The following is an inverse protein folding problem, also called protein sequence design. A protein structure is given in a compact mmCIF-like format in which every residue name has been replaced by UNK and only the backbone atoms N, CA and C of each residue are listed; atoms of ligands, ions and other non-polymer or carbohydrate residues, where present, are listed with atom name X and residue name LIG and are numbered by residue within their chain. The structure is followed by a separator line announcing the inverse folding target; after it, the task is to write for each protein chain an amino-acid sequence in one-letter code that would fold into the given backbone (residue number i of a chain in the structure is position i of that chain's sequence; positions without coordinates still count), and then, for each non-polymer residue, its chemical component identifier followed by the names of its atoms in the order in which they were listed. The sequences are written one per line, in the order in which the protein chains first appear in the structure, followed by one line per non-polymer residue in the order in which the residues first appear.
data_IF_185303842773
#
_entry.id   IF_185303842773
#
_cell.length_a   1.000
_cell.length_b   1.000
_cell.length_c   1.000
_cell.angle_alpha   90.00
_cell.angle_beta   90.00
_cell.angle_gamma   90.00
#
_symmetry.space_group_name_H-M   'P 1'
#
loop_
_entity.id
_entity.type
_entity.pdbx_description
1 polymer ?
#
# COMPACT_ATOMS: atom_id res chain seq x y z
N UNK A 1 12.22 -11.20 -16.44
CA UNK A 1 11.72 -10.05 -14.70
C UNK A 1 10.52 -10.48 -13.95
N UNK A 2 11.45 -10.85 -12.81
CA UNK A 2 9.81 -11.49 -11.73
C UNK A 2 9.69 -10.51 -10.71
N UNK A 3 8.79 -10.17 -9.67
CA UNK A 3 8.64 -9.60 -8.70
C UNK A 3 7.49 -10.68 -7.27
N UNK A 4 8.46 -10.40 -6.64
CA UNK A 4 7.65 -11.00 -5.30
C UNK A 4 7.75 -10.02 -4.10
N UNK A 5 6.25 -10.61 -3.61
CA UNK A 5 5.91 -9.69 -2.35
C UNK A 5 7.08 -9.87 -0.95
N UNK A 6 7.92 -8.78 -0.57
CA UNK A 6 8.41 -9.32 0.57
C UNK A 6 8.25 -8.94 2.05
N UNK A 7 7.02 -7.97 2.22
CA UNK A 7 6.64 -8.13 3.44
C UNK A 7 4.82 -8.15 3.05
N UNK A 8 4.14 -9.00 3.84
CA UNK A 8 2.53 -8.57 3.93
C UNK A 8 1.85 -7.32 4.18
N UNK A 9 0.99 -6.53 3.92
CA UNK A 9 0.59 -5.27 4.83
C UNK A 9 -0.29 -5.78 5.87
N UNK A 10 0.46 -4.43 6.60
CA UNK A 10 -0.01 -5.13 8.49
C UNK A 10 -1.52 -3.96 8.68
N UNK A 11 -1.81 -3.51 7.69
CA UNK A 11 -3.34 -2.86 7.73
C UNK A 11 -4.12 -3.37 6.29
N UNK A 12 -5.62 -2.98 7.12
CA UNK A 12 -6.44 -3.24 5.82
C UNK A 12 -7.31 -2.68 5.22
N UNK A 13 -7.89 -2.29 4.55
CA UNK A 13 -8.45 -1.36 3.69
C UNK A 13 -9.75 -0.88 4.39
N UNK A 14 -10.02 -1.99 4.66
CA UNK A 14 -11.85 -2.25 5.76
C UNK A 14 -11.67 -2.69 6.94
N UNK A 15 -11.96 -1.58 8.13
CA UNK A 15 -11.94 -2.40 9.03
C UNK A 15 -12.65 -3.37 9.73
N UNK A 16 -12.32 -3.86 10.58
CA UNK A 16 -13.41 -5.46 11.15
C UNK A 16 -14.43 -4.77 11.79
N UNK A 17 -14.43 -3.73 12.29
CA UNK A 17 -15.83 -2.74 12.74
C UNK A 17 -16.68 -2.10 11.49
N UNK A 18 -16.32 -1.80 10.22
CA UNK A 18 -16.63 -1.71 9.18
C UNK A 18 -17.62 -3.33 8.36
N UNK A 19 -16.58 -3.91 8.08
CA UNK A 19 -16.87 -5.11 8.18
C UNK A 19 -18.42 -5.62 9.09
N UNK A 20 -18.01 -5.60 9.80
CA UNK A 20 -19.24 -6.45 10.82
C UNK A 20 -20.87 -5.58 10.54
N UNK A 21 -20.58 -3.87 10.26
CA UNK A 21 -21.63 -3.24 10.77
C UNK A 21 -21.98 -3.50 8.87
N UNK A 22 -21.40 -3.78 8.11
CA UNK A 22 -21.83 -3.82 6.59
C UNK A 22 -22.72 -5.30 6.69
N UNK A 23 -21.99 -6.31 7.37
CA UNK A 23 -22.41 -7.90 7.71
C UNK A 23 -23.66 -7.70 8.68
N UNK A 24 -23.76 -6.88 9.46
CA UNK A 24 -24.52 -6.92 10.64
C UNK A 24 -24.64 -8.09 11.64
N UNK A 25 -23.27 -8.18 11.71
CA UNK A 25 -22.86 -9.11 13.03
C UNK A 25 -22.33 -8.09 13.86
N UNK A 26 -23.01 -8.88 14.92
CA UNK A 26 -22.68 -7.58 16.38
C UNK A 26 -22.35 -8.61 17.38
N UNK A 27 -21.62 -9.62 17.03
CA UNK A 27 -20.56 -10.83 17.97
C UNK A 27 -19.32 -10.50 17.74
N UNK A 28 -18.22 -11.47 18.34
CA UNK A 28 -17.15 -11.71 18.34
C UNK A 28 -16.49 -12.63 17.65
N UNK A 29 -17.28 -13.83 18.03
CA UNK A 29 -16.77 -15.28 17.76
C UNK A 29 -16.30 -15.34 16.19
N UNK A 30 -17.08 -14.67 15.05
CA UNK A 30 -16.55 -14.30 13.75
C UNK A 30 -15.64 -13.42 13.24
N UNK A 31 -14.71 -12.57 14.38
CA UNK A 31 -13.64 -11.46 14.42
C UNK A 31 -12.71 -12.40 13.33
N UNK A 32 -12.04 -13.62 14.03
CA UNK A 32 -11.09 -14.43 13.29
C UNK A 32 -11.69 -14.47 11.96
N UNK A 33 -12.32 -15.12 11.66
CA UNK A 33 -12.93 -15.67 10.38
C UNK A 33 -13.09 -14.45 9.02
N UNK A 34 -14.19 -13.06 9.75
CA UNK A 34 -14.09 -11.86 9.19
C UNK A 34 -12.77 -11.17 8.44
N UNK A 35 -11.89 -11.23 9.49
CA UNK A 35 -10.46 -10.55 9.40
C UNK A 35 -9.81 -11.56 8.02
N UNK A 36 -9.81 -12.61 7.66
CA UNK A 36 -9.41 -13.30 7.00
C UNK A 36 -10.44 -13.45 5.51
N UNK A 37 -11.59 -13.03 5.36
CA UNK A 37 -12.25 -12.52 4.61
C UNK A 37 -12.28 -11.25 3.64
N UNK A 38 -11.71 -10.40 4.76
CA UNK A 38 -11.40 -8.90 4.10
C UNK A 38 -10.11 -9.15 3.94
N UNK A 39 -9.04 -10.03 3.76
CA UNK A 39 -7.83 -9.72 3.54
C UNK A 39 -7.61 -10.91 2.48
N UNK A 40 -9.01 -11.94 2.06
CA UNK A 40 -8.85 -12.90 0.44
C UNK A 40 -9.80 -12.11 -0.36
N UNK A 41 -10.51 -11.40 -0.16
CA UNK A 41 -11.59 -10.16 -0.81
C UNK A 41 -10.47 -9.33 -1.30
N UNK A 42 -9.37 -8.30 -0.69
CA UNK A 42 -8.72 -7.60 -0.83
C UNK A 42 -7.82 -8.20 -2.10
N UNK A 43 -7.06 -9.55 -1.79
CA UNK A 43 -6.05 -10.23 -2.50
C UNK A 43 -6.71 -10.11 -4.22
N UNK A 44 -8.09 -10.32 -4.16
CA UNK A 44 -8.85 -10.96 -5.11
C UNK A 44 -8.99 -9.41 -6.46
N UNK A 45 -9.48 -8.41 -5.09
CA UNK A 45 -9.51 -7.03 -6.11
C UNK A 45 -8.06 -6.48 -6.76
N UNK A 46 -6.91 -6.61 -5.98
CA UNK A 46 -5.57 -6.35 -5.95
C UNK A 46 -5.10 -7.04 -7.78
N UNK A 47 -5.52 -8.36 -7.26
CA UNK A 47 -5.06 -9.15 -8.48
C UNK A 47 -6.18 -8.78 -9.76
N UNK A 48 -7.04 -8.39 -9.37
CA UNK A 48 -8.11 -7.77 -10.75
C UNK A 48 -7.58 -6.79 -11.28
N UNK A 49 -7.47 -5.30 -10.42
CA UNK A 49 -6.87 -4.31 -11.02
C UNK A 49 -5.57 -4.20 -11.30
N UNK A 50 -4.46 -5.03 -10.91
CA UNK A 50 -2.84 -5.22 -10.98
C UNK A 50 -2.64 -4.47 -10.10
N UNK A 51 -2.95 -3.68 -8.95
CA UNK A 51 -2.92 -2.57 -8.34
C UNK A 51 -2.55 -2.59 -6.45
N UNK A 52 -1.81 -2.36 -6.08
CA UNK A 52 -2.03 -2.56 -4.35
C UNK A 52 -2.69 -1.26 -3.53
N UNK A 53 -3.34 -1.73 -2.94
CA UNK A 53 -4.50 -0.89 -2.24
C UNK A 53 -3.46 -0.76 -1.11
N UNK A 54 -3.27 -1.16 -0.25
CA UNK A 54 -2.51 -1.57 1.00
C UNK A 54 -0.58 -1.36 0.30
N UNK A 55 0.09 -0.11 2.14
CA UNK A 55 1.48 -0.84 1.94
C UNK A 55 1.91 -2.22 1.39
N UNK A 56 2.88 -2.05 0.69
CA UNK A 56 3.57 -3.35 0.85
C UNK A 56 5.04 -2.95 0.00
N UNK A 57 5.80 -3.78 0.51
CA UNK A 57 7.49 -3.74 -0.04
C UNK A 57 7.28 -4.97 -1.10
N UNK A 58 8.11 -4.58 -2.49
CA UNK A 58 8.36 -5.51 -3.61
C UNK A 58 9.48 -5.54 -3.82
N UNK A 59 9.92 -6.75 -4.00
CA UNK A 59 11.37 -7.16 -4.44
C UNK A 59 11.33 -7.67 -6.05
N UNK A 60 11.34 -6.96 -6.78
CA UNK A 60 11.82 -6.66 -8.33
C UNK A 60 13.38 -7.32 -8.79
N UNK A 61 13.04 -8.33 -9.42
CA UNK A 61 14.22 -8.86 -10.03
C UNK A 61 14.50 -9.20 -11.89
N UNK A 62 15.21 -8.44 -12.56
CA UNK A 62 16.22 -8.18 -13.68
C UNK A 62 17.19 -8.70 -14.35
N UNK A 63 17.65 -8.91 -15.44
CA UNK A 63 18.95 -9.46 -15.88
C UNK A 63 19.87 -7.94 -16.01
N UNK A 64 19.07 -7.49 -16.18
CA UNK A 64 20.35 -6.34 -16.55
C UNK A 64 19.22 -4.48 -16.48
N UNK A 65 20.35 -3.90 -16.05
CA UNK A 65 19.81 -2.05 -15.96
C UNK A 65 18.92 -1.48 -17.50
N UNK A 66 17.69 -1.39 -17.44
CA UNK A 66 17.12 -0.14 -18.41
C UNK A 66 15.63 0.34 -17.78
N UNK A 67 15.83 1.47 -18.54
CA UNK A 67 14.01 1.93 -18.13
C UNK A 67 13.20 1.10 -18.09
N UNK A 68 12.16 0.75 -16.49
CA UNK A 68 11.47 0.04 -16.39
C UNK A 68 10.42 0.52 -15.43
N UNK A 69 8.99 -0.55 -15.87
CA UNK A 69 7.71 -0.22 -15.13
C UNK A 69 7.74 -0.64 -14.14
N UNK A 70 7.19 -0.71 -12.79
CA UNK A 70 7.23 -0.84 -12.25
C UNK A 70 5.69 -1.85 -11.74
N UNK A 71 5.74 -2.95 -11.69
CA UNK A 71 4.29 -3.67 -11.30
C UNK A 71 3.92 -3.23 -9.96
N UNK A 72 2.14 -3.02 -10.01
CA UNK A 72 1.62 -3.12 -9.11
C UNK A 72 2.06 -1.64 -8.21
N UNK A 73 1.36 -0.56 -9.32
CA UNK A 73 0.96 0.81 -8.91
C UNK A 73 -0.02 0.54 -7.46
N UNK A 74 -0.37 2.16 -7.27
CA UNK A 74 0.88 3.25 -7.06
C UNK A 74 1.67 3.13 -6.53
N UNK A 75 3.19 3.53 -7.51
CA UNK A 75 4.05 3.90 -6.66
C UNK A 75 4.65 4.63 -5.67
N UNK A 76 5.21 4.55 -3.97
CA UNK A 76 5.55 5.22 -3.15
C UNK A 76 6.60 5.52 -3.56
N UNK A 77 7.76 4.82 -3.02
CA UNK A 77 9.37 5.49 -3.02
C UNK A 77 10.35 3.80 -3.54
N UNK A 78 10.95 4.16 -3.40
CA UNK A 78 12.08 3.14 -4.26
C UNK A 78 13.23 2.73 -3.15
N UNK A 79 13.34 2.25 -2.47
CA UNK A 79 14.12 2.14 -1.25
C UNK A 79 15.26 1.77 -1.49
N UNK A 80 15.97 0.64 -2.85
CA UNK A 80 17.37 1.00 -3.09
C UNK A 80 17.32 -0.22 -4.68
N UNK A 81 18.00 0.06 -5.82
CA UNK A 81 18.64 -0.62 -6.79
C UNK A 81 19.95 -0.79 -6.19
N UNK A 82 20.13 -2.59 -6.37
CA UNK A 82 21.19 -2.52 -6.18
C UNK A 82 21.72 -3.79 -7.74
N UNK A 83 22.76 -4.08 -8.19
CA UNK A 83 23.04 -5.15 -9.39
C UNK A 83 24.65 -5.73 -9.54
N UNK A 84 24.72 -6.72 -9.73
CA UNK A 84 26.09 -7.33 -9.87
C UNK A 84 27.27 -6.61 -10.97
N UNK A 85 27.72 -6.10 -10.96
CA UNK A 85 29.11 -5.47 -11.70
C UNK A 85 29.88 -6.40 -12.21
N UNK A 86 30.80 -6.09 -13.24
CA UNK A 86 31.78 -6.98 -14.24
C UNK A 86 32.27 -8.33 -13.39
N UNK A 87 32.91 -7.63 -12.36
CA UNK A 87 33.70 -8.25 -11.64
C UNK A 87 33.22 -9.30 -10.61
N UNK A 88 31.82 -8.87 -10.54
CA UNK A 88 30.26 -9.87 -9.55
C UNK A 88 30.21 -9.89 -8.08
N UNK A 89 30.73 -8.52 -8.40
CA UNK A 89 30.42 -7.99 -7.21
C UNK A 89 29.17 -6.88 -6.62
N UNK A 90 28.43 -7.36 -5.26
CA UNK A 90 27.08 -6.29 -5.33
C UNK A 90 27.29 -4.92 -5.58
N UNK A 91 26.97 -3.94 -5.91
CA UNK A 91 26.95 -2.86 -5.86
C UNK A 91 25.00 -1.56 -5.69
N UNK A 92 25.30 -1.02 -5.36
CA UNK A 92 24.09 -0.18 -4.92
C UNK A 92 24.30 1.05 -5.93
N UNK A 93 23.22 1.07 -6.69
CA UNK A 93 22.95 2.12 -7.55
C UNK A 93 22.82 3.63 -6.95
N UNK A 94 23.68 4.77 -7.45
CA UNK A 94 23.39 5.73 -6.87
C UNK A 94 22.25 6.62 -6.87
N UNK A 95 21.63 7.37 -6.42
CA UNK A 95 20.33 8.08 -6.17
C UNK A 95 20.58 9.28 -7.59
N UNK A 96 21.70 9.65 -8.00
CA UNK A 96 21.80 10.23 -9.09
C UNK A 96 22.06 10.05 -10.77
N UNK A 97 22.01 8.73 -10.42
CA UNK A 97 22.10 7.92 -11.84
C UNK A 97 20.60 7.76 -12.50
N UNK A 98 19.64 7.57 -11.49
CA UNK A 98 18.04 7.46 -12.00
C UNK A 98 17.01 8.26 -11.32
N UNK A 99 16.28 8.20 -12.07
CA UNK A 99 15.23 9.06 -11.65
C UNK A 99 13.69 8.14 -11.57
N UNK A 100 12.83 8.74 -10.52
CA UNK A 100 11.74 8.31 -10.40
C UNK A 100 10.23 8.69 -10.72
N UNK A 101 9.27 8.16 -11.66
CA UNK A 101 8.10 9.08 -12.11
C UNK A 101 6.99 8.49 -10.99
N UNK A 102 6.94 9.12 -9.84
CA UNK A 102 5.90 8.32 -8.95
C UNK A 102 4.31 9.32 -9.65
N UNK A 103 4.03 10.08 -10.70
CA UNK A 103 2.97 10.51 -11.17
C UNK A 103 2.50 9.59 -11.75
N UNK A 104 3.11 8.63 -12.54
CA UNK A 104 2.46 7.85 -14.03
C UNK A 104 1.85 6.63 -12.62
N UNK A 105 0.94 5.76 -13.62
CA UNK A 105 0.33 5.10 -13.05
C UNK A 105 -0.19 4.02 -14.39
N UNK A 106 1.35 2.92 -14.48
CA UNK A 106 2.44 2.62 -13.90
C UNK A 106 3.65 3.44 -13.09
N UNK A 107 3.83 3.49 -12.26
CA UNK A 107 5.35 4.33 -11.52
C UNK A 107 6.65 3.72 -12.53
N UNK A 108 7.78 4.78 -12.89
CA UNK A 108 8.65 4.43 -14.01
C UNK A 108 9.85 4.61 -13.15
N UNK A 109 11.11 3.69 -13.36
CA UNK A 109 12.43 4.06 -13.17
C UNK A 109 12.70 4.46 -14.59
N UNK A 110 13.83 5.54 -14.56
CA UNK A 110 14.23 6.07 -15.74
C UNK A 110 15.87 6.83 -15.45
N UNK A 111 16.29 6.57 -16.63
CA UNK A 111 17.97 7.29 -16.21
C UNK A 111 17.82 8.87 -16.21
N UNK A 112 19.13 9.06 -15.41
CA UNK A 112 18.65 10.20 -15.11
C UNK A 112 19.32 11.63 -16.25
N UNK A 113 19.24 12.59 -16.15
CA UNK A 113 19.50 13.32 -17.69
C UNK A 113 21.18 13.32 -17.21
N UNK A 114 22.13 13.04 -18.55
CA UNK A 114 23.24 12.86 -18.65
C UNK A 114 23.59 11.95 -18.25
N UNK A 115 23.07 11.10 -17.61
CA UNK A 115 23.49 9.63 -17.41
C UNK A 115 24.12 8.63 -17.89
N UNK A 116 24.68 7.35 -17.46
CA UNK A 116 24.42 5.75 -17.98
C UNK A 116 24.37 5.07 -17.63
N UNK A 117 23.44 3.89 -17.51
CA UNK A 117 23.24 2.64 -17.11
C UNK A 117 24.51 2.00 -16.67
N UNK A 118 25.20 1.47 -15.06
CA UNK A 118 26.60 0.97 -15.10
C UNK A 118 26.42 -0.11 -15.46
N UNK A 119 27.47 -1.30 -16.33
CA UNK A 119 27.66 -2.42 -16.61
C UNK A 119 27.00 -3.45 -15.97
N UNK A 120 26.27 -4.34 -16.05
CA UNK A 120 26.06 -5.30 -15.24
C UNK A 120 26.34 -6.67 -15.87
N UNK A 121 27.08 -7.65 -15.08
CA UNK A 121 26.90 -9.09 -15.40
C UNK A 121 26.26 -9.99 -16.18
N UNK A 122 26.49 -10.47 -16.89
CA UNK A 122 25.41 -10.96 -17.92
C UNK A 122 25.21 -12.38 -17.16
N UNK A 123 24.28 -11.85 -16.43
CA UNK A 123 23.47 -13.29 -15.41
C UNK A 123 22.44 -12.79 -15.07
N UNK A 124 21.72 -14.16 -14.51
CA UNK A 124 20.00 -14.39 -14.41
C UNK A 124 19.87 -13.32 -13.32
N UNK A 125 18.67 -12.24 -12.92
CA UNK A 125 18.41 -11.91 -12.01
C UNK A 125 19.95 -11.04 -11.13
N UNK A 126 20.82 -10.22 -12.02
CA UNK A 126 21.82 -9.87 -11.48
C UNK A 126 21.36 -8.30 -11.50
N UNK A 127 20.26 -7.70 -11.44
CA UNK A 127 19.39 -6.84 -10.65
C UNK A 127 18.69 -6.90 -9.81
N UNK A 128 18.11 -5.87 -8.77
CA UNK A 128 17.66 -6.02 -7.59
C UNK A 128 16.92 -4.54 -7.27
N UNK A 129 15.73 -4.41 -7.49
CA UNK A 129 15.01 -3.24 -6.97
C UNK A 129 14.06 -3.75 -5.82
N UNK A 130 13.96 -2.79 -4.47
CA UNK A 130 13.08 -3.30 -3.89
C UNK A 130 12.78 -1.84 -3.69
N UNK A 131 11.45 -1.97 -3.55
CA UNK A 131 10.42 -0.40 -3.50
C UNK A 131 8.88 -0.71 -2.87
N UNK A 132 8.28 0.21 -2.49
CA UNK A 132 6.80 0.52 -1.61
C UNK A 132 5.97 0.62 -2.34
N UNK A 133 5.06 0.04 -2.68
CA UNK A 133 3.73 0.50 -3.07
C UNK A 133 2.41 0.21 -2.75
N UNK A 134 1.42 1.37 -3.13
CA UNK A 134 -0.08 1.27 -2.43
C UNK A 134 -0.17 2.85 -2.18
N UNK A 135 -1.54 2.67 -1.75
CA UNK A 135 -2.54 4.04 -1.46
C UNK A 135 -2.18 4.53 0.32
N UNK A 136 -1.45 5.87 -0.26
CA UNK A 136 -0.85 7.42 0.94
C UNK A 136 -1.61 8.45 0.76
N UNK A 137 -1.68 9.18 1.50
CA UNK A 137 -1.89 10.32 1.60
C UNK A 137 -0.66 11.26 2.40
N UNK A 138 -0.56 12.42 2.13
CA UNK A 138 0.48 13.28 2.64
C UNK A 138 0.20 13.67 4.19
N UNK A 139 0.29 13.67 5.10
CA UNK A 139 0.57 14.50 6.11
C UNK A 139 1.46 15.08 6.56
N UNK A 140 0.85 16.07 7.86
CA UNK A 140 2.14 17.30 8.07
C UNK A 140 1.88 17.19 9.56
N UNK A 141 2.44 17.34 10.63
CA UNK A 141 2.91 17.67 12.10
C UNK A 141 2.76 18.81 12.34
N UNK A 142 2.07 19.15 13.46
CA UNK A 142 2.36 20.60 13.79
C UNK A 142 2.38 20.66 15.42
N UNK A 143 3.25 20.56 16.31
CA UNK A 143 2.53 19.39 17.95
C UNK A 143 1.92 18.57 17.77
N UNK A 144 1.16 18.16 18.68
CA UNK A 144 0.51 16.98 18.78
C UNK A 144 -0.68 16.66 17.60
N UNK A 145 -0.32 17.28 16.34
CA UNK A 145 -2.00 17.41 15.67
C UNK A 145 -1.16 16.76 14.18
N UNK A 146 -1.86 15.78 14.01
CA UNK A 146 -1.45 15.61 12.57
C UNK A 146 -2.81 16.25 11.27
N UNK A 147 -2.24 16.87 10.34
CA UNK A 147 -3.18 17.22 9.42
C UNK A 147 -3.39 16.06 7.64
N UNK A 148 -3.76 16.13 7.26
CA UNK A 148 -3.96 15.10 6.12
C UNK A 148 -4.66 15.47 5.24
N UNK A 149 -3.91 15.86 3.85
CA UNK A 149 -4.15 16.84 2.92
C UNK A 149 -5.75 16.66 2.38
N UNK A 150 -6.51 15.03 2.15
CA UNK A 150 -7.37 14.05 1.55
C UNK A 150 -8.25 13.21 2.09
N UNK A 151 -7.55 12.62 3.24
CA UNK A 151 -7.99 11.08 3.63
C UNK A 151 -9.49 11.88 4.76
N UNK A 152 -10.41 10.98 4.83
CA UNK A 152 -11.40 11.19 5.61
C UNK A 152 -11.37 9.88 6.67
N UNK A 153 -10.77 9.83 7.74
CA UNK A 153 -10.37 9.21 8.63
C UNK A 153 -11.22 8.97 10.15
N UNK A 154 -11.60 8.08 10.35
CA UNK A 154 -12.65 8.09 11.88
C UNK A 154 -11.82 7.76 12.68
N UNK A 155 -11.99 8.01 14.37
CA UNK A 155 -11.47 7.47 15.12
C UNK A 155 -11.85 6.01 15.40
N UNK A 156 -10.66 5.46 15.93
CA UNK A 156 -10.60 3.59 15.74
C UNK A 156 -9.87 3.48 14.48
N UNK A 157 -9.88 4.28 13.58
CA UNK A 157 -9.11 3.68 12.65
C UNK A 157 -7.63 3.44 12.60
N UNK A 158 -7.05 1.87 11.63
CA UNK A 158 -6.05 1.87 11.69
C UNK A 158 -4.82 2.38 10.68
N UNK A 159 -3.74 2.90 10.68
CA UNK A 159 -3.21 3.61 10.17
C UNK A 159 -1.58 2.73 10.17
N UNK A 160 -0.98 2.97 8.69
CA UNK A 160 0.52 2.67 8.85
C UNK A 160 1.13 4.29 8.26
N UNK A 161 2.33 4.75 9.26
CA UNK A 161 3.22 5.50 8.33
C UNK A 161 4.66 5.32 7.85
N UNK A 162 4.66 6.25 6.77
CA UNK A 162 5.69 5.82 6.13
C UNK A 162 6.35 7.30 5.52
N UNK A 163 7.39 7.56 5.68
CA UNK A 163 8.46 8.75 4.97
C UNK A 163 9.07 8.24 3.41
N UNK A 164 9.19 8.74 2.51
CA UNK A 164 10.21 9.17 1.36
C UNK A 164 11.33 9.06 1.53
N UNK A 165 12.15 9.91 2.28
CA UNK A 165 13.11 10.34 3.10
C UNK A 165 13.21 11.11 4.06
N UNK A 166 13.66 10.57 5.50
CA UNK A 166 14.08 11.38 6.46
C UNK A 166 13.65 10.69 7.70
N UNK A 167 13.46 11.56 9.25
CA UNK A 167 13.02 11.23 10.07
C UNK A 167 11.14 10.98 10.30
N UNK A 168 10.65 10.20 10.97
CA UNK A 168 8.90 10.78 11.04
C UNK A 168 9.28 11.48 12.20
N UNK A 169 8.39 12.24 12.85
CA UNK A 169 7.74 13.03 14.27
C UNK A 169 8.21 12.34 15.01
N UNK A 170 9.56 12.03 16.19
CA UNK A 170 9.15 11.86 17.52
C UNK A 170 8.66 11.42 18.39
N UNK A 171 8.94 10.09 18.23
CA UNK A 171 7.73 9.24 19.37
C UNK A 171 6.99 8.11 17.96
N UNK A 172 6.74 8.82 16.82
CA UNK A 172 6.65 8.01 15.31
C UNK A 172 7.33 6.91 15.34
N UNK A 173 7.30 5.81 14.40
CA UNK A 173 8.24 4.96 14.04
C UNK A 173 7.40 4.75 12.78
N UNK A 174 8.84 4.18 11.71
CA UNK A 174 8.39 3.87 10.34
C UNK A 174 7.48 2.11 10.37
N UNK A 175 6.78 2.41 9.56
CA UNK A 175 6.26 0.93 9.23
C UNK A 175 5.49 0.18 10.62
N UNK A 176 5.12 1.22 11.29
CA UNK A 176 4.75 0.88 12.69
C UNK A 176 2.96 1.37 12.78
N UNK A 177 1.73 0.31 12.98
CA UNK A 177 0.74 1.33 12.96
C UNK A 177 0.38 1.61 14.31
N UNK A 178 -0.92 2.58 13.79
CA UNK A 178 -1.18 3.42 15.23
C UNK A 178 -2.92 3.27 14.89
N UNK A 179 -3.48 4.16 15.85
CA UNK A 179 -5.01 4.09 16.08
C UNK A 179 -4.99 5.36 16.17
N UNK A 180 -5.85 6.00 14.98
CA UNK A 180 -6.60 7.51 14.47
C UNK A 180 -7.24 7.68 15.98
N UNK A 181 -7.38 8.80 16.35
CA UNK A 181 -7.94 9.40 17.38
C UNK A 181 -8.30 11.05 17.33
N UNK A 182 -9.13 11.50 18.30
CA UNK A 182 -9.46 12.83 17.91
C UNK A 182 -9.68 13.57 16.40
N UNK A 183 -10.25 12.74 15.88
CA UNK A 183 -10.59 13.30 14.42
C UNK A 183 -11.30 14.64 14.52
N UNK A 184 -11.09 15.52 14.16
CA UNK A 184 -11.64 17.09 13.49
C UNK A 184 -11.63 16.94 12.32
N UNK A 185 -12.25 16.74 11.32
CA UNK A 185 -12.33 17.21 9.91
C UNK A 185 -11.09 16.48 9.22
N UNK A 186 -9.99 17.27 8.72
CA UNK A 186 -8.24 16.58 8.57
C UNK A 186 -7.83 16.44 9.46
N UNK A 187 -7.87 16.91 10.61
CA UNK A 187 -6.99 16.82 11.85
C UNK A 187 -7.10 15.74 12.23
N UNK A 188 -6.13 15.09 13.18
CA UNK A 188 -6.19 13.77 13.71
C UNK A 188 -4.96 13.57 14.52
N UNK A 189 -5.19 13.38 15.62
CA UNK A 189 -4.12 12.52 16.76
C UNK A 189 -4.11 11.00 16.42
N UNK A 190 -2.61 10.27 16.98
CA UNK A 190 -2.36 9.08 16.72
C UNK A 190 -2.57 8.29 18.25
N UNK A 191 -2.80 6.99 18.78
CA UNK A 191 -2.59 6.32 19.85
C UNK A 191 -1.69 5.09 19.16
N UNK A 192 -0.75 4.80 20.35
CA UNK A 192 -0.43 3.46 20.24
C UNK A 192 -0.79 2.37 20.55
N UNK A 193 -1.76 2.74 20.81
CA UNK A 193 -3.01 1.44 21.11
C UNK A 193 -4.52 1.15 21.06
N UNK A 194 -5.26 0.34 21.03
CA UNK A 194 -6.82 1.38 20.64
C UNK A 194 -7.01 1.47 21.70
N UNK A 195 -7.75 2.56 21.54
CA UNK A 195 -8.66 3.75 22.64
C UNK A 195 -7.33 4.08 23.51
N UNK A 196 -6.25 3.93 23.36
CA UNK A 196 -5.14 4.39 24.70
C UNK A 196 -4.93 5.93 24.29
N UNK A 197 -3.85 6.37 24.89
CA UNK A 197 -3.76 7.83 24.90
C UNK A 197 -3.21 8.68 23.60
N UNK A 198 -3.28 9.38 23.59
CA UNK A 198 -2.80 10.55 22.07
C UNK A 198 -1.11 10.88 22.34
N UNK A 199 -0.72 10.34 21.28
CA UNK A 199 0.83 10.28 21.32
C UNK A 199 1.19 11.62 21.27
N UNK A 200 1.99 12.59 21.57
CA UNK A 200 2.45 13.71 22.00
C UNK A 200 3.74 13.79 20.71
N UNK A 201 4.01 14.12 19.95
CA UNK A 201 4.88 14.70 18.86
C UNK A 201 5.86 15.58 19.55
N UNK A 202 6.95 15.56 19.68
CA UNK A 202 7.67 16.83 19.83
C UNK A 202 8.66 17.55 18.71
N UNK A 203 8.44 16.88 17.67
CA UNK A 203 8.85 17.76 16.25
C UNK A 203 8.41 17.60 14.82
N UNK A 204 8.51 17.97 13.88
CA UNK A 204 7.74 17.70 13.33
C UNK A 204 7.67 16.79 12.22
N UNK A 205 9.25 15.91 12.36
CA UNK A 205 9.49 14.99 11.32
C UNK A 205 10.70 16.09 10.33
N UNK A 206 11.58 15.09 9.13
CA UNK A 206 11.80 15.71 8.34
C UNK A 206 11.46 14.98 6.94
N UNK A 207 11.52 15.59 6.25
CA UNK A 207 10.95 14.55 4.83
C UNK A 207 9.85 14.79 4.77
N UNK A 208 9.05 13.47 3.66
CA UNK A 208 7.72 13.80 3.17
C UNK A 208 6.87 12.57 4.23
N UNK A 209 6.27 12.82 4.83
CA UNK A 209 5.42 12.35 5.89
C UNK A 209 3.87 11.75 5.07
N UNK A 210 3.63 10.00 5.03
CA UNK A 210 3.00 9.24 4.04
C UNK A 210 1.82 8.66 5.12
N UNK A 211 0.61 8.84 5.22
CA UNK A 211 -0.48 7.70 5.99
C UNK A 211 -1.06 6.83 5.04
N UNK A 212 -0.46 5.51 5.54
CA UNK A 212 -1.60 4.44 4.72
C UNK A 212 -3.03 3.72 4.80
N UNK A 213 -3.95 3.58 3.98
CA UNK A 213 -4.81 2.94 4.04
C UNK A 213 -5.85 4.29 4.13
N UNK A 214 -5.87 5.04 3.66
CA UNK A 214 -6.42 6.61 3.59
C UNK A 214 -6.78 7.35 2.46
N UNK A 215 -6.07 7.06 1.09
CA UNK A 215 -6.24 7.42 -0.21
C UNK A 215 -6.60 6.06 -1.17
N UNK A 216 -7.63 5.24 -0.59
CA UNK A 216 -8.02 4.31 -1.30
C UNK A 216 -9.33 4.69 -1.65
N UNK A 217 -9.61 4.79 -2.89
CA UNK A 217 -10.90 4.70 -3.32
C UNK A 217 -12.56 4.31 -2.89
N UNK A 218 -13.23 5.05 -2.60
CA UNK A 218 -14.35 4.39 -2.05
C UNK A 218 -15.31 3.23 -2.60
N UNK A 219 -14.97 2.99 -3.54
CA UNK A 219 -15.41 2.34 -5.00
C UNK A 219 -15.08 0.56 -4.16
N UNK A 220 -13.43 1.01 -4.30
CA UNK A 220 -12.65 -0.57 -3.85
C UNK A 220 -13.20 -0.58 -2.25
N UNK A 221 -13.32 -0.05 -1.11
CA UNK A 221 -13.65 -0.22 -0.19
C UNK A 221 -15.03 -0.95 -0.42
N UNK A 222 -15.97 -0.41 -0.96
CA UNK A 222 -17.64 -0.91 -1.13
C UNK A 222 -17.13 -2.24 -1.95
N UNK A 223 -16.67 -2.57 -3.26
CA UNK A 223 -16.14 -3.50 -3.91
C UNK A 223 -15.88 -4.67 -2.42
N UNK A 224 -14.74 -4.31 -1.89
CA UNK A 224 -13.82 -5.50 -0.83
C UNK A 224 -15.54 -5.52 -0.18
N UNK A 225 -16.05 -5.38 0.74
CA UNK A 225 -17.68 -5.22 1.50
C UNK A 225 -18.75 -6.28 0.69
N UNK A 226 -18.78 -6.07 -0.33
CA UNK A 226 -19.40 -6.67 -1.60
C UNK A 226 -19.39 -8.15 -1.65
N UNK A 227 -17.66 -8.72 -1.54
CA UNK A 227 -16.74 -9.39 -1.14
C UNK A 227 -16.58 -10.39 -0.52
N UNK A 228 -16.47 -9.59 0.79
CA UNK A 228 -16.63 -10.02 2.39
C UNK A 228 -18.27 -10.57 2.13
N UNK A 229 -19.27 -10.22 2.08
CA UNK A 229 -20.46 -10.15 2.43
C UNK A 229 -20.93 -11.80 1.68
N UNK A 230 -20.70 -11.75 0.44
CA UNK A 230 -20.71 -12.52 -0.58
C UNK A 230 -19.76 -14.02 0.29
N UNK A 231 -18.47 -14.23 0.38
CA UNK A 231 -17.57 -14.76 0.91
C UNK A 231 -17.91 -15.75 2.37
N UNK A 232 -18.77 -14.51 3.16
CA UNK A 232 -19.09 -15.14 4.63
C UNK A 232 -21.04 -15.66 4.44
N UNK A 233 -21.65 -15.18 3.70
CA UNK A 233 -23.34 -16.38 3.43
C UNK A 233 -22.42 -17.07 2.52
N UNK A 234 -21.61 -17.00 2.05
CA UNK A 234 -21.49 -18.83 0.74
C UNK A 234 -20.37 -19.03 0.88
N UNK A 235 -20.03 -19.87 1.70
CA UNK A 235 -19.11 -20.85 2.33
C UNK A 235 -18.33 -21.65 1.46
N UNK A 236 -19.53 -22.47 0.72
CA UNK A 236 -19.10 -23.73 0.32
C UNK A 236 -19.73 -23.44 -1.49
N UNK A 237 -19.29 -24.25 -2.15
CA UNK A 237 -18.89 -24.54 -3.62
C UNK A 237 -20.80 -24.63 -4.33
N UNK A 238 -21.88 -24.12 -4.08
CA UNK A 238 -22.92 -24.92 -4.49
C UNK A 238 -23.13 -24.31 -5.65
N UNK A 239 -22.69 -25.48 -6.48
CA UNK A 239 -23.32 -26.32 -8.13
C UNK A 239 -23.04 -25.39 -8.90
N UNK A 240 -22.44 -26.30 -10.39
CA UNK A 240 -23.02 -25.89 -11.83
C UNK A 240 -23.52 -24.79 -12.60
N UNK A 241 -22.36 -23.67 -11.94
CA UNK A 241 -22.28 -22.34 -13.24
C UNK A 241 -21.21 -21.99 -13.20
N UNK A 242 -20.39 -22.02 -14.14
CA UNK A 242 -19.01 -21.42 -14.24
C UNK A 242 -19.18 -19.83 -12.79
N UNK A 243 -18.19 -20.40 -11.81
CA UNK A 243 -17.51 -19.29 -10.76
C UNK A 243 -16.57 -17.93 -11.89
N UNK A 244 -17.50 -16.89 -12.01
CA UNK A 244 -16.97 -15.82 -12.75
C UNK A 244 -16.12 -15.19 -11.37
N UNK A 245 -14.85 -15.25 -11.56
CA UNK A 245 -13.96 -14.85 -10.45
C UNK A 245 -14.35 -13.75 -9.56
N UNK A 246 -15.10 -13.29 -10.32
CA UNK A 246 -15.26 -11.58 -9.19
C UNK A 246 -17.02 -11.44 -9.27
N UNK A 247 -17.88 -10.77 -8.52
CA UNK A 247 -19.51 -10.50 -8.63
C UNK A 247 -19.19 -9.31 -9.39
N UNK A 248 -20.09 -9.89 -10.10
CA UNK A 248 -20.33 -8.09 -11.36
C UNK A 248 -20.63 -7.31 -10.85
N UNK A 249 -21.17 -6.72 -9.90
CA UNK A 249 -21.41 -6.08 -9.13
C UNK A 249 -19.65 -5.19 -8.11
N UNK A 250 -19.35 -5.76 -7.96
CA UNK A 250 -17.78 -5.57 -7.34
C UNK A 250 -16.65 -5.30 -8.73
N UNK A 251 -16.94 -5.91 -9.37
CA UNK A 251 -16.43 -5.82 -11.24
C UNK A 251 -16.26 -4.38 -11.95
N UNK A 252 -18.14 -4.14 -11.65
CA UNK A 252 -18.52 -2.84 -12.03
C UNK A 252 -17.70 -1.65 -11.52
N UNK A 253 -17.32 -1.93 -10.09
CA UNK A 253 -17.28 -0.86 -9.17
C UNK A 253 -16.08 -0.64 -9.22
N UNK A 254 -14.41 -1.92 -9.75
CA UNK A 254 -13.16 -1.72 -10.05
C UNK A 254 -12.71 -1.59 -11.16
N UNK A 255 -14.00 -1.33 -12.68
CA UNK A 255 -14.05 -0.81 -13.69
C UNK A 255 -13.71 0.61 -14.05
N UNK A 256 -12.51 0.81 -13.68
CA UNK A 256 -12.19 2.67 -13.97
C UNK A 256 -12.51 3.37 -15.61
N UNK A 257 -13.30 3.93 -15.61
CA UNK A 257 -13.50 4.14 -17.16
C UNK A 257 -12.88 4.94 -17.60
N UNK A 258 -11.30 5.53 -16.73
CA UNK A 258 -10.72 6.50 -17.40
C UNK A 258 -9.03 5.83 -17.39
N UNK A 259 -9.37 4.40 -17.44
CA UNK A 259 -7.86 4.17 -18.02
C UNK A 259 -7.76 3.45 -19.09
N UNK A 260 -8.62 3.64 -20.55
CA UNK A 260 -7.99 3.80 -21.56
C UNK A 260 -8.01 5.07 -22.70
N UNK A 261 -6.43 5.18 -22.29
CA UNK A 261 -5.96 6.07 -23.13
C UNK A 261 -4.91 5.49 -24.11
#
# INVERSE_FOLDING_TARGET
MYTKITNEPTVEPVSLTEAKLHLRVDHNDDDVLIAGLIQSARQSCENYEGKSYCVRTYTLKMDSLFDVCLPYPPLISVDSITYIDDDGDTQTLSTDIYDIDTHSDPGYIYLAYNQTWPMTRSELNAVTITYKSGYMTKFTCSGDTLTVNEAILSDGDTVLLVTDQGDLPAELAESTTYWVRDVSGLTLKLSATDGGAAITTTDAGTGTHLIGATAIPARVCAAIKLIVAHLYEHREELSETKLEPMLFAARSLLFDRNMTV
#
